data_IF_188780176625
#
_entry.id   IF_188780176625
#
_cell.length_a   1.000
_cell.length_b   1.000
_cell.length_c   1.000
_cell.angle_alpha   90.00
_cell.angle_beta   90.00
_cell.angle_gamma   90.00
#
_symmetry.space_group_name_H-M   'P 1'
#
loop_
_entity.id
_entity.type
_entity.pdbx_description
1 polymer ?
#
# COMPACT_ATOMS: atom_id res chain seq x y z
N UNK A 1 72.65 18.10 20.70
CA UNK A 1 72.09 18.33 19.04
C UNK A 1 70.81 17.02 19.59
N UNK A 2 70.28 16.33 20.35
CA UNK A 2 69.54 15.40 20.45
C UNK A 2 68.15 15.53 20.74
N UNK A 3 68.03 17.11 21.67
CA UNK A 3 67.05 16.83 21.85
C UNK A 3 65.72 17.69 20.96
N UNK A 4 66.19 18.15 19.78
CA UNK A 4 65.11 18.48 18.84
C UNK A 4 64.64 17.30 17.91
N UNK A 5 65.12 15.87 18.23
CA UNK A 5 64.85 14.74 17.04
C UNK A 5 63.65 14.12 17.80
N UNK A 6 64.01 14.12 19.43
CA UNK A 6 62.41 14.05 20.52
C UNK A 6 61.54 14.39 20.71
N UNK A 7 61.63 16.25 20.17
CA UNK A 7 61.02 16.86 20.27
C UNK A 7 59.40 16.51 19.18
N UNK A 8 60.26 16.34 18.09
CA UNK A 8 60.01 16.28 16.75
C UNK A 8 58.99 15.08 16.24
N UNK A 9 59.54 13.45 17.39
CA UNK A 9 58.80 12.73 17.06
C UNK A 9 57.63 13.17 17.79
N UNK A 10 57.85 13.40 19.15
CA UNK A 10 56.49 13.41 20.22
C UNK A 10 55.19 14.36 19.17
N UNK A 11 55.52 15.68 18.68
CA UNK A 11 54.83 16.54 17.76
C UNK A 11 54.14 16.03 16.81
N UNK A 12 54.92 15.13 16.15
CA UNK A 12 54.27 14.51 14.94
C UNK A 12 53.65 13.22 15.72
N UNK A 13 53.56 12.71 16.75
CA UNK A 13 52.22 11.56 17.50
C UNK A 13 51.69 12.12 18.04
N UNK A 14 51.82 13.26 18.26
CA UNK A 14 50.25 13.82 19.09
C UNK A 14 49.89 14.69 17.31
N UNK A 15 50.62 15.08 16.51
CA UNK A 15 49.74 15.62 15.04
C UNK A 15 48.73 14.36 14.79
N UNK A 16 49.20 13.11 14.57
CA UNK A 16 48.63 11.61 13.95
C UNK A 16 47.39 11.31 14.82
N UNK A 17 47.55 11.18 16.20
CA UNK A 17 46.29 11.03 16.84
C UNK A 17 45.17 12.60 16.81
N UNK A 18 45.66 13.89 16.87
CA UNK A 18 44.92 14.62 16.84
C UNK A 18 43.77 14.36 15.26
N UNK A 19 44.91 14.26 14.19
CA UNK A 19 44.14 13.92 13.08
C UNK A 19 43.25 12.65 13.09
N UNK A 20 43.48 11.92 13.56
CA UNK A 20 43.03 10.67 13.66
C UNK A 20 41.31 10.35 14.35
N UNK A 21 41.62 11.63 15.24
CA UNK A 21 40.37 11.94 16.66
C UNK A 21 39.39 12.94 15.79
N UNK A 22 39.70 13.70 14.90
CA UNK A 22 39.17 15.00 14.18
C UNK A 22 38.38 13.58 12.88
N UNK A 23 39.18 12.76 12.14
CA UNK A 23 38.08 11.60 11.11
C UNK A 23 37.67 10.89 12.21
N UNK A 24 37.53 10.54 13.20
CA UNK A 24 36.81 9.80 13.90
C UNK A 24 35.91 10.58 14.54
N UNK A 25 35.56 11.84 14.88
CA UNK A 25 35.16 12.96 14.87
C UNK A 25 34.06 12.94 14.02
N UNK A 26 34.17 13.17 12.90
CA UNK A 26 33.91 13.82 11.42
C UNK A 26 32.78 12.92 11.11
N UNK A 27 33.42 11.33 11.20
CA UNK A 27 32.64 10.18 10.55
C UNK A 27 31.21 9.97 11.86
N UNK A 28 31.53 10.12 12.98
CA UNK A 28 30.98 10.04 13.75
C UNK A 28 29.39 10.91 13.99
N UNK A 29 30.06 12.36 13.23
CA UNK A 29 29.01 13.45 13.46
C UNK A 29 28.25 12.91 11.92
N UNK A 30 29.11 12.50 11.10
CA UNK A 30 27.97 12.31 9.81
C UNK A 30 27.38 10.87 9.81
N UNK A 31 27.42 10.23 10.77
CA UNK A 31 27.15 8.97 10.88
C UNK A 31 25.82 8.95 11.30
N UNK A 32 25.41 10.55 12.48
CA UNK A 32 24.97 11.21 13.14
C UNK A 32 23.75 11.69 12.35
N UNK A 33 24.37 12.34 11.35
CA UNK A 33 23.81 13.64 10.95
C UNK A 33 23.67 13.13 9.18
N UNK A 34 23.92 12.33 8.94
CA UNK A 34 23.65 11.51 7.77
C UNK A 34 22.57 11.42 7.59
N UNK A 35 22.37 11.28 5.78
CA UNK A 35 20.57 10.84 6.04
C UNK A 35 20.29 9.61 5.53
N UNK A 36 21.44 8.65 6.00
CA UNK A 36 21.44 7.07 6.66
C UNK A 36 21.34 6.23 7.62
N UNK A 37 21.55 7.39 8.57
CA UNK A 37 21.64 7.37 9.94
C UNK A 37 20.29 6.41 10.72
N UNK A 38 20.05 5.86 11.63
CA UNK A 38 18.76 5.49 12.19
C UNK A 38 17.17 6.39 12.25
N UNK A 39 17.43 7.36 12.21
CA UNK A 39 15.90 8.01 11.89
C UNK A 39 15.64 8.23 10.82
N UNK A 40 16.17 8.33 9.75
CA UNK A 40 16.09 8.10 7.86
C UNK A 40 15.12 6.86 7.99
N UNK A 41 15.41 5.67 8.75
CA UNK A 41 14.72 4.65 8.16
C UNK A 41 13.56 4.82 9.49
N UNK A 42 13.43 5.27 10.99
CA UNK A 42 12.04 5.19 10.86
C UNK A 42 11.17 6.74 10.19
N UNK A 43 11.50 7.12 10.03
CA UNK A 43 10.44 8.16 9.19
C UNK A 43 9.92 7.39 7.79
N UNK A 44 10.80 6.86 7.26
CA UNK A 44 10.77 5.83 5.90
C UNK A 44 8.95 4.68 6.54
N UNK A 45 9.94 4.37 7.83
CA UNK A 45 9.23 3.11 8.22
C UNK A 45 7.64 3.14 8.69
N UNK A 46 7.61 4.79 9.16
CA UNK A 46 5.99 5.26 9.39
C UNK A 46 5.23 5.74 8.02
N UNK A 47 6.12 6.25 7.25
CA UNK A 47 5.25 6.48 5.87
C UNK A 47 4.64 5.22 5.01
N UNK A 48 5.53 3.82 5.12
CA UNK A 48 5.36 2.80 4.49
C UNK A 48 3.95 1.96 5.29
N UNK A 49 3.96 2.36 6.53
CA UNK A 49 3.08 2.02 7.67
C UNK A 49 1.56 2.89 7.01
N UNK A 50 1.75 3.82 6.96
CA UNK A 50 0.73 4.91 6.52
C UNK A 50 0.39 4.63 5.35
N UNK A 51 1.19 4.67 4.06
CA UNK A 51 0.86 4.47 2.99
C UNK A 51 0.14 3.25 2.96
N UNK A 52 0.70 1.76 3.49
CA UNK A 52 -0.08 0.50 3.60
C UNK A 52 -1.32 0.44 4.09
N UNK A 53 -1.63 1.57 4.96
CA UNK A 53 -3.40 1.36 5.49
C UNK A 53 -3.70 1.83 4.50
N UNK A 54 -3.47 2.83 3.83
CA UNK A 54 -4.51 3.16 3.35
C UNK A 54 -4.49 2.43 1.61
N UNK A 55 -3.75 1.60 1.43
CA UNK A 55 -3.76 0.99 0.35
C UNK A 55 -4.45 -0.31 0.23
N UNK A 56 -4.65 -0.98 1.95
CA UNK A 56 -5.48 -2.15 2.88
C UNK A 56 -7.12 -1.24 2.47
N UNK A 57 -7.27 -0.17 2.95
CA UNK A 57 -7.92 0.33 3.10
C UNK A 57 -8.78 0.50 1.95
N UNK A 58 -8.23 1.23 0.65
CA UNK A 58 -8.71 1.24 -0.96
C UNK A 58 -8.94 0.02 -1.05
N UNK A 59 -8.37 -1.11 -0.89
CA UNK A 59 -8.53 -2.61 -1.75
C UNK A 59 -9.64 -2.79 -0.43
N UNK A 60 -10.10 -2.85 0.86
CA UNK A 60 -11.21 -3.17 1.19
C UNK A 60 -12.42 -2.57 0.32
N UNK A 61 -12.31 -1.41 0.25
CA UNK A 61 -13.70 -0.95 -0.70
C UNK A 61 -13.20 -1.22 -1.84
N UNK A 62 -12.60 -1.53 -3.02
CA UNK A 62 -12.47 -2.01 -4.15
C UNK A 62 -13.27 -3.50 -4.13
N UNK A 63 -13.00 -4.45 -3.17
CA UNK A 63 -13.46 -5.94 -2.78
C UNK A 63 -14.91 -5.85 -2.61
N UNK A 64 -15.52 -4.62 -1.63
CA UNK A 64 -16.90 -4.17 -1.31
C UNK A 64 -17.53 -4.04 -2.82
N UNK A 65 -16.87 -3.14 -3.24
CA UNK A 65 -17.57 -2.53 -4.84
C UNK A 65 -17.70 -3.70 -5.62
N UNK A 66 -16.84 -4.47 -6.08
CA UNK A 66 -16.59 -5.75 -6.66
C UNK A 66 -17.69 -6.65 -6.74
N UNK A 67 -18.26 -6.75 -4.80
CA UNK A 67 -19.31 -7.72 -4.84
C UNK A 67 -20.60 -6.95 -5.17
N UNK A 68 -20.95 -5.39 -4.67
CA UNK A 68 -22.02 -4.94 -4.88
C UNK A 68 -22.26 -5.41 -6.83
N UNK A 69 -20.93 -4.59 -7.80
CA UNK A 69 -21.07 -5.42 -9.25
C UNK A 69 -21.13 -6.25 -9.28
N UNK A 70 -20.83 -7.49 -8.92
CA UNK A 70 -21.56 -8.95 -8.99
C UNK A 70 -22.55 -8.94 -8.92
N UNK A 71 -23.10 -8.56 -7.73
CA UNK A 71 -24.43 -8.65 -7.47
C UNK A 71 -25.48 -8.12 -8.84
N UNK A 72 -25.25 -6.81 -9.63
CA UNK A 72 -26.15 -6.05 -10.32
C UNK A 72 -25.69 -6.21 -11.55
N UNK A 73 -24.39 -7.25 -11.75
CA UNK A 73 -24.28 -8.02 -12.87
C UNK A 73 -24.97 -8.66 -13.81
N UNK A 74 -26.32 -8.55 -14.69
CA UNK A 74 -27.10 -9.24 -15.81
C UNK A 74 -27.00 -10.46 -16.13
N UNK A 75 -25.11 -10.87 -16.52
CA UNK A 75 -24.78 -11.97 -16.36
C UNK A 75 -25.17 -13.34 -15.45
N UNK A 76 -25.85 -12.59 -13.95
CA UNK A 76 -25.76 -13.48 -12.84
C UNK A 76 -27.54 -13.55 -12.98
N UNK A 77 -28.34 -12.84 -13.62
CA UNK A 77 -29.77 -12.68 -13.82
C UNK A 77 -30.20 -14.00 -14.55
N UNK A 78 -30.84 -14.79 -14.34
CA UNK A 78 -31.27 -16.03 -14.99
C UNK A 78 -31.97 -15.53 -16.02
N UNK A 79 -32.14 -15.96 -17.22
CA UNK A 79 -33.09 -15.73 -18.15
C UNK A 79 -34.37 -16.34 -17.71
N UNK A 80 -34.58 -17.02 -16.53
CA UNK A 80 -36.07 -17.27 -16.58
C UNK A 80 -36.97 -16.68 -15.52
N UNK A 81 -35.83 -15.94 -14.42
CA UNK A 81 -36.37 -14.91 -13.75
C UNK A 81 -36.47 -13.88 -15.00
N UNK A 82 -36.19 -12.96 -15.93
CA UNK A 82 -36.66 -12.08 -16.60
C UNK A 82 -37.84 -12.50 -17.11
N UNK A 83 -38.09 -14.09 -17.72
CA UNK A 83 -39.70 -14.05 -18.52
C UNK A 83 -40.41 -14.15 -17.42
N UNK A 84 -40.05 -14.52 -16.39
CA UNK A 84 -41.28 -14.67 -15.48
C UNK A 84 -41.93 -12.96 -14.83
N UNK A 85 -41.09 -12.35 -15.18
CA UNK A 85 -41.00 -10.55 -14.60
C UNK A 85 -41.63 -10.20 -15.84
N UNK A 86 -41.16 -10.29 -16.93
CA UNK A 86 -42.11 -9.96 -17.82
C UNK A 86 -43.45 -10.49 -18.19
N UNK A 87 -43.64 -11.47 -17.59
CA UNK A 87 -45.11 -12.62 -17.97
C UNK A 87 -45.63 -11.50 -16.76
N UNK A 88 -45.40 -11.36 -15.57
CA UNK A 88 -46.29 -10.71 -14.76
C UNK A 88 -46.28 -9.21 -14.92
N UNK A 89 -45.51 -8.39 -15.78
CA UNK A 89 -45.31 -7.43 -16.10
C UNK A 89 -46.61 -6.54 -17.13
N UNK A 90 -45.95 -7.29 -18.42
CA UNK A 90 -46.74 -7.51 -19.39
C UNK A 90 -48.00 -8.45 -19.85
N UNK A 91 -48.33 -9.28 -19.04
CA UNK A 91 -49.20 -10.37 -19.28
C UNK A 91 -49.11 -10.75 -20.59
N UNK A 92 -47.90 -11.26 -20.57
CA UNK A 92 -47.15 -11.67 -22.05
C UNK A 92 -47.29 -13.13 -22.27
N UNK A 93 -48.32 -13.97 -22.29
CA UNK A 93 -48.47 -15.26 -22.88
C UNK A 93 -48.00 -15.58 -23.97
N UNK A 94 -47.16 -16.63 -24.02
CA UNK A 94 -46.91 -17.02 -25.28
C UNK A 94 -47.57 -17.31 -26.16
N UNK A 95 -47.42 -17.33 -27.53
CA UNK A 95 -49.07 -18.03 -28.53
C UNK A 95 -48.95 -19.48 -28.73
N UNK A 96 -47.71 -19.71 -28.34
CA UNK A 96 -48.26 -21.27 -28.17
C UNK A 96 -48.99 -21.63 -26.26
N UNK A 97 -48.73 -21.25 -25.82
CA UNK A 97 -49.42 -21.36 -24.35
C UNK A 97 -50.94 -21.35 -24.76
N UNK A 98 -51.46 -22.91 -24.34
CA UNK A 98 -52.94 -22.95 -24.11
C UNK A 98 -53.24 -22.26 -23.12
N UNK A 99 -54.25 -21.12 -23.59
CA UNK A 99 -55.14 -20.57 -22.50
C UNK A 99 -56.26 -21.23 -22.20
N UNK A 100 -56.64 -21.27 -21.28
CA UNK A 100 -57.86 -22.61 -20.53
C UNK A 100 -58.80 -21.00 -20.06
N UNK A 101 -59.69 -20.26 -20.85
CA UNK A 101 -60.49 -19.51 -20.26
C UNK A 101 -61.84 -20.02 -19.60
N UNK A 102 -61.77 -19.83 -18.29
CA UNK A 102 -63.12 -20.90 -17.18
C UNK A 102 -63.69 -19.68 -16.96
N UNK A 103 -65.27 -19.78 -17.53
CA UNK A 103 -66.08 -19.07 -17.50
C UNK A 103 -66.65 -19.08 -16.36
N UNK A 104 -67.02 -18.33 -15.27
CA UNK A 104 -67.41 -18.07 -14.59
C UNK A 104 -68.85 -18.02 -14.31
N UNK A 105 -69.69 -18.42 -13.57
CA UNK A 105 -71.34 -17.77 -13.93
C UNK A 105 -71.96 -16.31 -13.52
#
# INVERSE_FOLDING_TARGET
MVTRKRLRAVLNALALYTIAALVIGYFSFNAYSGNRGLRAKQDLDQQIAELSAELDALKAECAMWERRVSLLRPESIDPDMLDERARLLLNYADPRELTLRLKQP
#
